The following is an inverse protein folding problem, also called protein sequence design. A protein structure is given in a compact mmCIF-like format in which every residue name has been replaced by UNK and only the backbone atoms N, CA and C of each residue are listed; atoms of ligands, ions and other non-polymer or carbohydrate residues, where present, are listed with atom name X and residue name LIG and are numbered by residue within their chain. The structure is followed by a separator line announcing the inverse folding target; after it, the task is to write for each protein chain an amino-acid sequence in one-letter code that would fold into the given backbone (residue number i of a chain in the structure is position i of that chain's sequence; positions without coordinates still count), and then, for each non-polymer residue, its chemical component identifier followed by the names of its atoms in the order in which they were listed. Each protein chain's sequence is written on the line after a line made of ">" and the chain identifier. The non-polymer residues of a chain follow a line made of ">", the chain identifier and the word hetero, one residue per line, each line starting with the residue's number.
data_IF_049373778768
#
_entry.id   IF_049373778768
#
_cell.length_a   1.000
_cell.length_b   1.000
_cell.length_c   1.000
_cell.angle_alpha   90.00
_cell.angle_beta   90.00
_cell.angle_gamma   90.00
#
_symmetry.space_group_name_H-M   'P 1'
#
loop_
_entity.id
_entity.type
_entity.pdbx_description
1 polymer ?
#
# COMPACT_ATOMS: atom_id res chain seq x y z
N UNK A 1 -2.25 15.36 7.72
CA UNK A 1 -1.05 15.05 9.07
C UNK A 1 0.28 14.98 8.22
N UNK A 2 0.23 13.99 7.34
CA UNK A 2 1.85 13.20 6.95
C UNK A 2 2.90 14.41 6.32
N UNK A 3 2.07 15.44 5.50
CA UNK A 3 3.38 16.89 5.30
C UNK A 3 3.53 17.38 6.18
N UNK A 4 2.73 17.36 7.44
CA UNK A 4 3.04 18.46 8.13
C UNK A 4 4.26 17.40 9.48
N UNK A 5 3.92 16.18 9.54
CA UNK A 5 5.32 15.36 10.21
C UNK A 5 6.50 15.83 9.41
N UNK A 6 6.54 15.22 8.18
CA UNK A 6 7.43 15.59 7.20
C UNK A 6 8.19 16.83 7.33
N UNK A 7 7.48 17.52 7.50
CA UNK A 7 8.32 19.19 7.43
C UNK A 7 8.78 19.41 8.96
N UNK A 8 8.10 18.89 9.70
CA UNK A 8 8.06 18.87 11.41
C UNK A 8 9.35 18.50 11.72
N UNK A 9 9.64 17.32 11.08
CA UNK A 9 10.55 16.41 11.72
C UNK A 9 12.08 16.46 10.58
N UNK A 10 12.01 17.50 9.84
CA UNK A 10 12.91 17.70 8.52
C UNK A 10 13.14 16.91 7.99
N UNK A 11 12.50 16.17 7.69
CA UNK A 11 12.81 14.74 6.97
C UNK A 11 12.85 14.85 5.45
N UNK A 12 14.05 13.72 5.07
CA UNK A 12 14.30 13.57 3.94
C UNK A 12 13.21 12.35 3.02
N UNK A 13 13.21 11.32 4.06
CA UNK A 13 12.08 10.58 3.44
C UNK A 13 11.24 10.45 4.19
N UNK A 14 9.46 10.28 4.00
CA UNK A 14 8.59 10.01 4.69
C UNK A 14 7.42 8.78 4.20
N UNK A 15 7.81 7.87 4.81
CA UNK A 15 6.54 6.72 4.34
C UNK A 15 5.53 6.34 5.09
N UNK A 16 4.05 5.92 4.45
CA UNK A 16 3.32 5.20 5.37
C UNK A 16 3.25 3.66 5.42
N UNK A 17 2.80 3.56 6.21
CA UNK A 17 3.12 1.55 6.55
C UNK A 17 1.70 0.83 6.90
N UNK A 18 1.15 -0.21 6.61
CA UNK A 18 -0.08 -0.86 7.50
C UNK A 18 0.38 -1.88 7.90
N UNK A 19 0.28 -2.54 9.10
CA UNK A 19 0.77 -3.71 9.61
C UNK A 19 -0.20 -4.87 8.59
N UNK A 20 1.30 -5.85 8.67
CA UNK A 20 0.60 -6.87 7.32
C UNK A 20 -0.36 -7.58 8.44
N UNK A 21 -1.40 -8.38 7.58
CA UNK A 21 -2.30 -9.14 8.06
C UNK A 21 -2.17 -10.47 8.17
N UNK A 22 -1.32 -10.96 7.53
CA UNK A 22 -0.29 -12.47 7.81
C UNK A 22 0.85 -12.66 7.53
N UNK A 23 1.42 -13.97 7.75
CA UNK A 23 2.96 -13.79 7.41
C UNK A 23 3.35 -13.61 5.74
N UNK A 24 3.24 -14.28 5.61
CA UNK A 24 2.81 -14.81 3.45
C UNK A 24 2.20 -13.72 2.75
N UNK A 25 1.95 -12.51 3.46
CA UNK A 25 0.79 -10.99 2.66
C UNK A 25 2.31 -10.92 1.66
N UNK A 26 1.55 -10.54 0.60
CA UNK A 26 2.91 -10.09 -1.04
C UNK A 26 3.10 -8.64 -0.38
N UNK A 27 3.72 -8.33 0.39
CA UNK A 27 3.68 -6.55 0.51
C UNK A 27 5.33 -6.48 1.25
N UNK A 28 5.97 -5.61 0.61
CA UNK A 28 7.51 -4.95 1.01
C UNK A 28 7.22 -4.41 2.54
N UNK A 29 8.55 -4.61 2.97
CA UNK A 29 8.20 -4.44 4.05
C UNK A 29 9.37 -3.44 4.59
N UNK A 30 9.24 -2.47 5.67
CA UNK A 30 10.31 -1.27 5.97
C UNK A 30 10.92 -1.98 7.49
N UNK A 31 12.06 -2.00 7.32
CA UNK A 31 13.07 -2.49 8.74
C UNK A 31 13.92 -1.40 8.92
N UNK A 32 14.59 -1.61 9.82
CA UNK A 32 15.99 -1.15 10.46
C UNK A 32 16.47 -2.18 11.07
N UNK A 33 17.75 -1.95 10.12
CA UNK A 33 19.48 -2.97 10.51
C UNK A 33 20.46 -2.11 9.92
N UNK A 34 21.35 -2.71 11.18
CA UNK A 34 22.26 -1.49 11.24
C UNK A 34 22.61 -0.04 11.20
N UNK A 35 21.12 0.53 12.05
CA UNK A 35 21.33 1.86 11.98
C UNK A 35 20.72 2.36 10.90
N UNK A 36 20.53 1.77 9.42
CA UNK A 36 19.87 1.79 8.34
C UNK A 36 18.25 1.33 8.20
N UNK A 37 17.94 2.34 7.78
CA UNK A 37 16.36 2.30 7.08
C UNK A 37 16.26 1.76 5.59
N UNK A 38 15.96 0.61 5.53
CA UNK A 38 15.90 -0.78 4.70
C UNK A 38 14.20 -0.87 4.53
N UNK A 39 13.95 -1.28 3.13
CA UNK A 39 12.93 -1.96 2.26
C UNK A 39 13.27 -3.70 2.13
N UNK A 40 12.54 -4.63 2.36
CA UNK A 40 12.96 -5.64 2.34
C UNK A 40 11.72 -6.01 1.37
N UNK A 41 12.04 -6.82 0.31
CA UNK A 41 10.42 -7.57 -0.77
C UNK A 41 10.35 -8.67 -0.30
N UNK A 42 8.84 -9.23 0.12
CA UNK A 42 8.14 -9.90 0.18
C UNK A 42 9.27 -11.51 -0.37
N UNK A 43 9.89 -11.62 -1.41
CA UNK A 43 10.05 -12.82 -1.79
C UNK A 43 11.73 -12.33 -1.39
N UNK A 44 12.26 -11.72 -0.74
CA UNK A 44 13.42 -11.67 -0.22
C UNK A 44 13.61 -12.27 1.24
N UNK A 45 12.48 -12.24 1.92
CA UNK A 45 12.58 -12.37 3.21
C UNK A 45 12.67 -14.19 3.38
N UNK A 46 13.10 -14.37 4.76
CA UNK A 46 13.64 -15.57 5.14
C UNK A 46 12.11 -15.97 5.37
N UNK A 47 11.55 -17.38 5.42
CA UNK A 47 10.62 -18.19 5.58
C UNK A 47 10.71 -17.98 7.63
N UNK A 48 12.06 -18.12 8.34
CA UNK A 48 11.76 -17.74 9.43
C UNK A 48 11.91 -16.34 9.88
N UNK A 49 12.14 -15.59 9.10
CA UNK A 49 11.74 -14.12 9.37
C UNK A 49 10.40 -13.82 9.06
N UNK A 50 9.77 -14.25 8.23
CA UNK A 50 8.04 -13.98 7.93
C UNK A 50 7.24 -14.01 8.80
N UNK A 51 7.47 -15.32 9.58
CA UNK A 51 6.85 -15.95 10.59
C UNK A 51 7.30 -15.86 12.52
N UNK A 52 8.47 -15.09 12.33
CA UNK A 52 8.65 -14.26 13.69
C UNK A 52 7.59 -13.35 14.49
N UNK A 53 7.89 -14.02 15.63
CA UNK A 53 6.81 -12.80 16.48
C UNK A 53 7.85 -12.24 17.37
N UNK A 54 7.25 -10.43 17.49
CA UNK A 54 7.89 -10.01 18.68
C UNK A 54 7.17 -10.68 19.92
N UNK A 55 7.41 -10.02 21.43
CA UNK A 55 7.54 -10.59 22.55
C UNK A 55 5.90 -10.70 22.71
N UNK A 56 4.98 -9.72 22.39
CA UNK A 56 3.26 -9.12 22.41
C UNK A 56 2.81 -10.36 21.42
N UNK A 57 3.18 -11.12 20.68
CA UNK A 57 2.51 -12.19 19.76
C UNK A 57 2.42 -11.66 18.19
N UNK A 58 2.42 -10.61 18.19
CA UNK A 58 2.67 -9.95 16.99
C UNK A 58 3.75 -9.83 16.00
N UNK A 59 3.65 -10.08 14.67
CA UNK A 59 4.61 -10.12 13.74
C UNK A 59 5.60 -9.11 13.93
N UNK A 60 7.05 -9.48 14.55
CA UNK A 60 8.09 -8.87 13.72
C UNK A 60 8.33 -8.15 13.29
N UNK A 61 8.15 -8.32 11.84
CA UNK A 61 8.01 -7.59 10.80
C UNK A 61 7.07 -7.43 9.99
N UNK A 62 5.81 -6.50 10.96
CA UNK A 62 4.51 -5.80 9.49
C UNK A 62 4.68 -4.74 9.89
N UNK A 63 5.47 -4.08 9.48
CA UNK A 63 5.65 -2.44 8.97
C UNK A 63 5.05 -2.65 7.28
N UNK A 64 4.33 -3.00 6.64
CA UNK A 64 3.75 -3.37 5.16
C UNK A 64 3.89 -2.18 4.55
N UNK A 65 4.58 -1.90 3.57
CA UNK A 65 4.74 -1.12 3.02
C UNK A 65 3.56 -0.64 1.58
N UNK A 66 3.01 0.74 1.93
CA UNK A 66 1.55 0.97 0.73
C UNK A 66 1.93 1.85 -0.24
N UNK A 67 3.41 2.25 -0.60
CA UNK A 67 3.91 2.81 -1.38
C UNK A 67 3.63 4.44 -2.32
N UNK A 68 3.34 4.69 -0.65
CA UNK A 68 3.20 6.11 -0.28
C UNK A 68 4.09 6.91 0.65
N UNK A 69 5.12 7.65 -0.50
CA UNK A 69 5.93 8.16 -0.03
C UNK A 69 6.53 9.88 -0.38
N UNK A 70 7.07 9.97 0.42
CA UNK A 70 7.27 11.95 0.34
C UNK A 70 8.58 12.00 0.36
N UNK A 71 9.21 12.61 -0.33
CA UNK A 71 10.81 12.15 -0.40
C UNK A 71 11.10 13.99 -0.87
N UNK A 72 12.24 14.54 -0.23
CA UNK A 72 12.79 15.88 -0.54
C UNK A 72 13.67 15.59 -1.79
N UNK A 73 13.75 16.55 -2.55
CA UNK A 73 14.21 16.86 -3.85
C UNK A 73 15.74 17.20 -3.25
N UNK A 74 15.93 18.07 -2.34
CA UNK A 74 17.52 18.01 -2.26
C UNK A 74 18.27 17.32 -2.04
N UNK A 75 17.13 15.95 -0.91
CA UNK A 75 17.80 14.71 -1.03
C UNK A 75 17.85 13.89 -2.21
N UNK A 76 17.13 13.91 -2.97
CA UNK A 76 17.37 12.95 -4.31
C UNK A 76 18.62 13.82 -5.15
N UNK A 77 18.73 15.14 -5.05
CA UNK A 77 20.00 16.14 -5.87
C UNK A 77 21.34 15.28 -5.36
N UNK A 78 21.15 15.04 -3.58
CA UNK A 78 22.06 14.67 -2.98
C UNK A 78 23.24 13.38 -3.37
N UNK A 79 22.20 12.18 -3.65
CA UNK A 79 22.03 10.94 -4.08
C UNK A 79 22.34 11.05 -5.69
N UNK A 80 21.94 11.38 -6.57
CA UNK A 80 22.39 11.81 -7.58
C UNK A 80 24.29 12.79 -7.99
N UNK A 81 24.22 13.47 -6.95
CA UNK A 81 25.63 14.16 -6.88
C UNK A 81 26.84 12.66 -5.90
N UNK A 82 26.38 11.58 -5.04
CA UNK A 82 26.90 11.19 -4.84
C UNK A 82 27.54 10.04 -6.12
N UNK A 83 26.95 9.84 -7.13
CA UNK A 83 26.99 9.07 -8.46
C UNK A 83 26.36 7.43 -8.11
N UNK A 84 25.97 7.58 -7.28
CA UNK A 84 24.99 6.02 -7.01
C UNK A 84 24.18 5.82 -7.58
N UNK A 85 24.50 4.96 -8.45
CA UNK A 85 23.53 3.84 -9.08
C UNK A 85 22.44 2.75 -8.04
N UNK A 86 21.34 3.12 -8.44
CA UNK A 86 20.48 2.15 -7.84
C UNK A 86 20.48 0.60 -8.08
N UNK A 87 20.74 -0.66 -6.89
CA UNK A 87 20.97 -2.04 -7.88
C UNK A 87 19.67 -2.44 -8.39
N UNK A 88 20.25 -3.45 -9.23
CA UNK A 88 19.24 -4.13 -9.76
C UNK A 88 18.80 -5.72 -9.03
N UNK A 89 17.42 -5.31 -9.03
CA UNK A 89 17.09 -6.89 -8.15
C UNK A 89 16.33 -7.63 -9.19
N UNK A 90 16.73 -9.07 -9.08
CA UNK A 90 16.42 -9.86 -10.36
C UNK A 90 15.58 -10.75 -9.55
N UNK A 91 14.43 -11.55 -10.55
CA UNK A 91 13.27 -12.30 -10.30
C UNK A 91 13.37 -13.15 -10.99
N UNK A 92 13.26 -14.67 -10.87
CA UNK A 92 12.77 -15.37 -12.10
C UNK A 92 11.16 -15.14 -12.30
N UNK A 93 10.88 -15.34 -13.78
CA UNK A 93 9.76 -15.07 -14.32
C UNK A 93 9.15 -16.08 -15.29
N UNK A 94 8.00 -16.42 -15.47
CA UNK A 94 7.73 -17.35 -16.66
C UNK A 94 7.64 -16.29 -18.04
N UNK A 95 7.48 -16.27 -18.50
CA UNK A 95 7.32 -15.29 -19.79
C UNK A 95 7.43 -16.16 -20.79
N UNK A 96 5.97 -15.29 -21.83
CA UNK A 96 5.78 -15.93 -22.92
C UNK A 96 6.86 -15.77 -24.05
N UNK A 97 7.62 -17.02 -24.37
CA UNK A 97 8.25 -16.53 -26.06
C UNK A 97 7.91 -17.07 -26.85
N UNK A 98 8.78 -16.74 -28.32
CA UNK A 98 8.98 -17.40 -29.44
C UNK A 98 9.84 -18.70 -29.76
N UNK A 99 9.52 -19.54 -29.86
CA UNK A 99 9.91 -20.66 -29.96
C UNK A 99 10.84 -20.46 -31.65
N UNK A 100 11.91 -21.16 -31.71
CA UNK A 100 12.68 -21.76 -33.09
C UNK A 100 11.96 -21.54 -34.35
N UNK A 101 10.33 -22.28 -33.96
CA UNK A 101 9.75 -22.53 -35.58
C UNK A 101 9.06 -20.81 -35.79
N UNK A 102 8.72 -20.34 -34.63
CA UNK A 102 8.40 -18.75 -34.34
C UNK A 102 6.93 -18.95 -34.00
N UNK A 103 6.51 -20.06 -33.54
CA UNK A 103 5.56 -20.55 -32.36
C UNK A 103 5.49 -19.81 -30.94
N UNK A 104 3.60 -19.63 -30.47
CA UNK A 104 4.01 -19.01 -29.33
C UNK A 104 4.09 -20.20 -27.96
N UNK A 105 5.32 -19.89 -27.22
CA UNK A 105 5.46 -20.99 -26.11
C UNK A 105 5.21 -20.24 -24.98
N UNK A 106 4.17 -20.64 -24.03
CA UNK A 106 3.42 -20.39 -22.73
C UNK A 106 4.43 -21.15 -21.71
N UNK A 107 6.04 -20.96 -21.15
CA UNK A 107 6.79 -21.69 -20.28
C UNK A 107 5.43 -22.27 -19.03
N UNK A 108 6.17 -23.58 -18.87
CA UNK A 108 5.82 -24.51 -17.46
C UNK A 108 6.08 -23.77 -16.23
N UNK A 109 7.62 -23.44 -16.47
CA UNK A 109 8.73 -22.94 -15.37
C UNK A 109 9.03 -21.79 -15.93
N UNK A 110 10.07 -20.80 -14.74
CA UNK A 110 10.64 -19.84 -15.04
C UNK A 110 12.18 -19.83 -16.19
N UNK A 111 11.94 -19.11 -16.78
CA UNK A 111 12.63 -19.00 -18.14
C UNK A 111 13.34 -17.79 -18.92
N UNK A 112 12.64 -16.57 -17.64
CA UNK A 112 13.66 -15.81 -17.45
C UNK A 112 13.93 -14.82 -16.29
N UNK A 113 14.74 -14.06 -16.66
CA UNK A 113 15.01 -13.02 -15.23
C UNK A 113 14.53 -11.86 -15.56
N UNK A 114 13.43 -11.20 -15.10
CA UNK A 114 13.31 -10.02 -15.03
C UNK A 114 14.28 -8.76 -13.71
N UNK A 115 15.23 -7.62 -14.36
CA UNK A 115 15.82 -6.61 -13.49
C UNK A 115 14.64 -5.83 -13.04
N UNK A 116 14.76 -5.52 -12.19
CA UNK A 116 13.79 -4.21 -11.47
C UNK A 116 14.92 -3.19 -10.41
N UNK A 117 14.74 -1.95 -10.65
CA UNK A 117 15.51 -0.98 -9.88
C UNK A 117 14.59 -0.43 -8.91
N UNK A 118 14.50 -0.42 -7.56
CA UNK A 118 13.58 0.05 -7.03
C UNK A 118 14.25 1.22 -6.13
N UNK A 119 13.03 2.57 -6.17
CA UNK A 119 13.50 3.87 -5.08
C UNK A 119 13.76 3.61 -3.75
N UNK A 120 13.23 2.55 -3.59
CA UNK A 120 13.28 2.57 -2.17
C UNK A 120 15.24 1.88 -1.60
N UNK A 121 15.77 1.67 -2.70
CA UNK A 121 17.34 1.07 -2.20
C UNK A 121 18.21 2.52 -1.96
N UNK A 122 17.43 3.94 -2.18
CA UNK A 122 17.88 4.84 -1.07
C UNK A 122 18.01 4.93 -0.14
N UNK A 123 16.99 4.64 0.86
CA UNK A 123 16.80 4.52 2.12
C UNK A 123 17.75 4.28 3.10
N UNK A 124 18.96 3.13 2.33
CA UNK A 124 20.50 3.13 3.36
C UNK A 124 20.64 4.29 3.58
N UNK A 125 20.48 5.64 2.45
CA UNK A 125 21.24 6.92 2.81
C UNK A 125 20.19 7.91 3.41
N UNK A 126 19.31 7.43 4.00
CA UNK A 126 18.13 8.32 4.76
C UNK A 126 18.91 8.26 6.44
N UNK A 127 18.60 9.73 6.72
CA UNK A 127 19.29 10.25 8.30
C UNK A 127 18.56 10.42 9.12
N UNK A 128 17.13 11.24 8.46
CA UNK A 128 15.85 11.97 8.79
C UNK A 128 14.68 11.25 7.80
N UNK A 129 13.88 10.44 8.86
CA UNK A 129 12.70 9.89 8.19
C UNK A 129 11.65 10.01 9.21
N UNK A 130 10.11 9.81 8.47
CA UNK A 130 8.95 9.67 9.39
C UNK A 130 8.51 8.14 8.36
N UNK A 131 8.25 7.12 9.72
CA UNK A 131 7.41 6.53 9.06
C UNK A 131 6.25 6.33 9.81
N UNK A 132 4.69 6.58 9.00
CA UNK A 132 3.31 6.50 9.41
C UNK A 132 2.65 5.36 9.50
N UNK A 133 2.59 4.82 10.21
CA UNK A 133 1.10 3.67 10.57
C UNK A 133 -0.07 4.13 10.21
N UNK A 134 -0.85 3.73 9.08
CA UNK A 134 -1.83 3.99 9.03
C UNK A 134 -3.28 2.92 9.20
N UNK A 135 -3.98 3.11 9.19
CA UNK A 135 -5.42 2.60 8.79
C UNK A 135 -5.59 1.57 7.43
N UNK A 136 -4.82 0.20 7.78
CA UNK A 136 -5.30 -0.38 6.36
C UNK A 136 -6.61 0.18 5.30
N UNK A 137 -7.86 -0.06 6.54
CA UNK A 137 -9.02 -0.25 5.91
C UNK A 137 -9.37 1.45 4.82
N UNK A 138 -8.82 2.01 5.57
CA UNK A 138 -8.79 3.86 5.07
C UNK A 138 -7.76 3.76 4.27
N UNK A 139 -6.51 3.46 3.90
CA UNK A 139 -5.72 4.16 3.15
C UNK A 139 -5.06 2.44 2.07
N UNK A 140 -5.41 1.69 2.39
CA UNK A 140 -4.50 0.98 1.91
C UNK A 140 -5.63 -0.48 1.19
N UNK A 141 -6.27 -0.94 -0.36
CA UNK A 141 -6.41 -1.67 -0.81
C UNK A 141 -5.63 -1.80 -2.51
N UNK A 142 -4.71 -2.92 -2.03
CA UNK A 142 -4.01 -3.34 -3.00
C UNK A 142 -5.08 -3.84 -4.49
N UNK A 143 -4.39 -3.43 -5.89
CA UNK A 143 -4.67 -4.67 -7.12
C UNK A 143 -3.95 -5.61 -7.52
N UNK A 144 -4.03 -6.78 -7.33
CA UNK A 144 -3.04 -8.23 -7.59
C UNK A 144 -3.48 -9.37 -7.94
N UNK A 145 -4.77 -9.25 -8.18
CA UNK A 145 -4.99 -10.62 -8.54
C UNK A 145 -6.72 -9.75 -9.59
N UNK A 146 -6.74 -10.96 -10.71
CA UNK A 146 -7.68 -10.86 -11.38
C UNK A 146 -9.69 -10.91 -10.61
N UNK A 147 -9.37 -11.68 -9.73
CA UNK A 147 -10.72 -12.36 -8.59
C UNK A 147 -10.13 -12.26 -7.29
N UNK A 148 -11.05 -12.56 -6.33
CA UNK A 148 -10.75 -12.77 -5.04
C UNK A 148 -10.10 -11.70 -4.26
N UNK A 149 -9.02 -12.22 -3.44
CA UNK A 149 -8.75 -11.04 -2.45
C UNK A 149 -7.92 -10.18 -3.44
N UNK A 150 -7.50 -9.12 -3.11
CA UNK A 150 -6.99 -7.80 -3.77
C UNK A 150 -7.39 -7.88 -5.55
N UNK A 151 -8.34 -7.76 -5.47
CA UNK A 151 -8.62 -7.69 -6.90
C UNK A 151 -9.35 -6.18 -7.31
N UNK A 152 -10.20 -6.08 -8.38
CA UNK A 152 -10.78 -4.96 -8.79
C UNK A 152 -12.19 -5.10 -7.94
N UNK A 153 -12.66 -6.09 -8.05
CA UNK A 153 -14.10 -6.12 -7.21
C UNK A 153 -14.06 -5.89 -5.79
N UNK A 154 -13.07 -6.52 -4.65
CA UNK A 154 -12.15 -6.32 -3.22
C UNK A 154 -12.18 -4.64 -3.13
N UNK A 155 -11.58 -4.30 -4.15
CA UNK A 155 -10.87 -2.94 -3.99
C UNK A 155 -11.88 -2.17 -3.85
N UNK A 156 -12.62 -2.24 -5.22
CA UNK A 156 -14.21 -1.08 -4.95
C UNK A 156 -14.77 -1.90 -3.81
N UNK A 157 -15.19 -2.89 -3.20
CA UNK A 157 -15.99 -2.81 -2.31
C UNK A 157 -14.95 -2.38 -0.70
N UNK A 158 -13.69 -2.15 -0.89
CA UNK A 158 -13.19 -1.17 0.63
C UNK A 158 -13.58 -0.30 0.55
N UNK A 159 -13.56 0.54 -1.00
CA UNK A 159 -13.87 1.66 -0.99
C UNK A 159 -15.08 2.37 -0.85
N UNK A 160 -16.34 1.65 -1.02
CA UNK A 160 -17.61 1.50 -0.87
C UNK A 160 -17.77 1.27 0.44
N UNK A 161 -16.73 0.51 1.35
CA UNK A 161 -16.65 0.33 2.88
C UNK A 161 -16.67 1.59 3.30
N UNK A 162 -15.12 2.18 3.00
CA UNK A 162 -14.87 3.42 3.44
C UNK A 162 -15.95 5.25 3.41
N UNK A 163 -16.23 4.71 2.25
CA UNK A 163 -17.27 5.77 2.60
C UNK A 163 -18.66 5.56 3.14
N UNK A 164 -18.70 4.30 3.09
CA UNK A 164 -19.92 3.99 4.24
C UNK A 164 -19.61 4.05 5.49
N UNK A 165 -18.44 4.05 5.98
CA UNK A 165 -18.45 4.62 7.10
C UNK A 165 -18.05 5.90 7.14
N UNK A 166 -17.59 6.58 6.67
CA UNK A 166 -17.54 8.06 6.41
C UNK A 166 -19.51 8.79 7.07
N UNK A 167 -20.28 7.95 6.06
CA UNK A 167 -21.83 8.43 5.96
C UNK A 167 -22.54 7.96 7.25
N UNK A 168 -22.13 6.17 8.15
CA UNK A 168 -22.48 5.97 9.33
C UNK A 168 -21.92 7.32 10.13
N UNK A 169 -20.82 7.59 10.66
CA UNK A 169 -20.36 8.29 11.16
C UNK A 169 -20.91 9.98 11.44
N UNK A 170 -21.06 10.18 10.44
CA UNK A 170 -22.01 11.26 9.60
C UNK A 170 -23.47 11.06 9.83
N UNK A 171 -24.03 10.09 10.52
CA UNK A 171 -25.33 9.54 11.61
C UNK A 171 -26.27 9.22 9.95
N UNK A 172 -25.58 9.30 8.77
CA UNK A 172 -26.53 8.52 7.58
C UNK A 172 -26.25 7.24 8.21
N UNK A 173 -27.58 6.69 7.99
CA UNK A 173 -27.93 5.05 7.77
C UNK A 173 -27.27 4.14 6.93
N UNK A 174 -26.01 3.54 7.03
CA UNK A 174 -26.02 2.60 5.63
C UNK A 174 -26.13 1.37 6.07
N UNK A 175 -26.90 -0.03 5.16
CA UNK A 175 -27.17 -1.08 5.53
C UNK A 175 -25.77 -1.85 5.18
N UNK A 176 -25.63 -2.58 6.07
CA UNK A 176 -24.22 -3.68 5.46
C UNK A 176 -24.74 -5.41 5.87
N UNK A 177 -24.34 -6.07 5.29
CA UNK A 177 -23.94 -7.60 5.45
C UNK A 177 -23.65 -7.47 7.16
N UNK A 178 -23.89 -9.39 6.50
CA UNK A 178 -23.11 -9.73 7.95
C UNK A 178 -21.49 -9.61 8.12
N UNK A 179 -21.16 -9.61 7.51
CA UNK A 179 -19.56 -9.66 6.48
C UNK A 179 -19.28 -8.04 7.20
N UNK A 180 -20.09 -6.85 7.70
CA UNK A 180 -20.02 -5.54 7.58
C UNK A 180 -19.05 -5.06 6.35
N UNK A 181 -19.92 -5.23 5.08
CA UNK A 181 -19.41 -5.04 3.65
C UNK A 181 -20.92 -3.96 3.25
N UNK A 182 -20.85 -2.95 2.84
CA UNK A 182 -22.25 -1.93 2.34
C UNK A 182 -22.87 -2.76 1.25
N UNK A 183 -24.59 -2.89 1.57
CA UNK A 183 -25.17 -3.39 0.63
C UNK A 183 -25.65 -2.48 -0.60
N UNK A 184 -24.36 -2.04 -1.50
CA UNK A 184 -24.72 -1.28 -2.66
C UNK A 184 -23.83 -0.32 -2.74
N UNK A 185 -23.83 0.57 -3.47
CA UNK A 185 -22.65 1.47 -4.46
C UNK A 185 -22.37 2.77 -3.55
N UNK A 186 -21.84 3.67 -3.16
CA UNK A 186 -20.98 4.77 -3.03
C UNK A 186 -20.39 4.96 -3.39
N UNK A 187 -20.42 6.27 -3.77
CA UNK A 187 -18.72 7.28 -4.39
C UNK A 187 -18.85 8.68 -3.95
N UNK A 188 -18.37 9.14 -3.44
CA UNK A 188 -17.92 10.29 -3.07
C UNK A 188 -16.85 11.19 -3.62
N UNK A 189 -17.53 11.93 -4.41
CA UNK A 189 -16.27 13.09 -5.27
C UNK A 189 -15.37 13.90 -4.37
N UNK A 190 -13.90 13.46 -4.43
CA UNK A 190 -13.18 14.45 -3.95
C UNK A 190 -13.64 16.17 -3.88
N UNK A 191 -14.07 16.37 -4.95
CA UNK A 191 -14.65 17.88 -5.08
C UNK A 191 -16.18 18.19 -3.69
N UNK A 192 -16.57 16.45 -3.06
CA UNK A 192 -17.35 16.65 -2.62
C UNK A 192 -17.15 17.22 -1.18
N UNK A 193 -16.23 15.72 -0.79
CA UNK A 193 -15.27 15.54 0.74
C UNK A 193 -13.96 15.19 0.22
N UNK A 194 -12.67 15.71 0.75
CA UNK A 194 -11.44 15.00 0.80
C UNK A 194 -11.53 14.13 2.21
N UNK A 195 -12.22 14.02 3.08
CA UNK A 195 -12.34 13.40 4.22
C UNK A 195 -13.68 13.37 4.90
N UNK A 196 -13.79 12.33 6.28
CA UNK A 196 -14.91 12.28 6.66
C UNK A 196 -14.93 13.66 7.50
N UNK A 197 -14.50 14.58 7.89
CA UNK A 197 -14.81 15.72 8.33
C UNK A 197 -15.37 16.57 7.85
N UNK A 198 -14.86 16.74 6.52
CA UNK A 198 -15.40 17.47 5.72
C UNK A 198 -16.60 17.18 5.17
N UNK A 199 -16.90 16.06 4.94
CA UNK A 199 -18.27 14.98 4.57
C UNK A 199 -18.99 15.41 5.66
N UNK A 200 -18.93 15.53 7.36
CA UNK A 200 -19.78 15.26 8.29
C UNK A 200 -20.37 16.96 8.04
N UNK A 201 -19.62 17.75 7.52
CA UNK A 201 -19.51 19.29 7.60
C UNK A 201 -21.21 19.48 6.37
N UNK A 202 -20.84 18.51 5.37
CA UNK A 202 -21.78 18.83 4.05
C UNK A 202 -22.75 17.84 4.16
N UNK A 203 -22.65 16.79 4.21
CA UNK A 203 -23.98 16.09 4.03
C UNK A 203 -25.46 16.05 5.08
N UNK A 204 -26.41 16.24 4.16
CA UNK A 204 -27.63 16.40 4.94
C UNK A 204 -27.63 14.80 5.39
N UNK A 205 -28.00 14.79 7.01
CA UNK A 205 -28.21 13.92 7.97
C UNK A 205 -29.45 13.37 7.63
N UNK A 206 -30.77 14.05 7.06
CA UNK A 206 -31.92 13.37 6.38
C UNK A 206 -31.39 12.15 5.09
N UNK A 207 -30.24 12.75 5.09
CA UNK A 207 -30.31 11.68 3.31
C UNK A 207 -30.40 10.07 3.70
N UNK A 208 -31.34 9.71 2.82
CA UNK A 208 -31.46 8.39 2.56
C UNK A 208 -30.75 7.70 1.90
N UNK A 209 -30.15 6.58 2.08
CA UNK A 209 -29.70 5.30 1.06
C UNK A 209 -30.23 4.60 0.38
N UNK A 210 -30.47 4.33 -0.65
CA UNK A 210 -31.64 3.13 -1.25
C UNK A 210 -30.51 2.61 -2.47
N UNK A 211 -29.26 2.23 -2.22
CA UNK A 211 -29.08 1.07 -2.56
C UNK A 211 -27.72 1.84 -3.89
N UNK A 212 -27.93 3.05 -4.02
CA UNK A 212 -26.91 3.91 -5.07
C UNK A 212 -26.56 5.22 -4.07
N UNK A 213 -25.22 5.99 -4.29
CA UNK A 213 -25.01 7.39 -3.92
C UNK A 213 -24.51 7.61 -4.22
N UNK A 214 -24.14 8.51 -5.16
CA UNK A 214 -23.03 9.78 -5.56
C UNK A 214 -22.95 10.82 -5.16
N UNK A 215 -21.61 11.41 -4.49
CA UNK A 215 -21.74 13.07 -3.58
C UNK A 215 -20.67 13.40 -4.37
#
# INVERSE_FOLDING_TARGET
>A
IFIGYHLKDEAEISLKVVKKCHPEEKVGIVVYSDGHLHMVEYSELSRKDMYANSEDGTLKYNAGNIAVHMINIGFLEKIYQMGESLPYHAAMKKVTCLGEDGGKIDPKENNAIKFESFIFDILKYVKKNVIMEVLREDEFSPLKNMEGENSPASSRQDMINLFGRWLQNSGVPIPTDSHGNVMGLIEISPCFALDQEELRNKVDRHLQFHGNLSL
#
